data_IF_511587189176
#
_entry.id   IF_511587189176
#
_cell.length_a   1.000
_cell.length_b   1.000
_cell.length_c   1.000
_cell.angle_alpha   90.00
_cell.angle_beta   90.00
_cell.angle_gamma   90.00
#
_symmetry.space_group_name_H-M   'P 1'
#
loop_
_entity.id
_entity.type
_entity.pdbx_description
1 polymer ?
#
# COMPACT_ATOMS: atom_id res chain seq x y z
N UNK A 1 -2.64 3.38 -26.00
CA UNK A 1 -2.46 3.09 -24.27
C UNK A 1 -2.55 2.09 -24.23
N UNK A 2 -1.80 1.28 -23.03
CA UNK A 2 -1.99 -0.31 -22.34
C UNK A 2 -2.86 0.11 -20.99
N UNK A 3 -3.20 -0.92 -20.94
CA UNK A 3 -4.35 -1.27 -19.45
C UNK A 3 -3.52 -0.34 -18.43
N UNK A 4 -2.29 -0.81 -18.17
CA UNK A 4 -1.64 -0.38 -16.69
C UNK A 4 -1.70 1.40 -16.65
N UNK A 5 -1.47 1.82 -17.79
CA UNK A 5 -1.30 3.86 -17.88
C UNK A 5 -2.54 4.22 -17.81
N UNK A 6 -3.98 3.48 -18.65
CA UNK A 6 -5.22 3.58 -18.36
C UNK A 6 -5.64 3.09 -17.03
N UNK A 7 -5.04 2.77 -15.86
CA UNK A 7 -5.41 2.46 -14.62
C UNK A 7 -4.59 3.83 -13.93
N UNK A 8 -3.27 3.75 -14.25
CA UNK A 8 -2.71 5.10 -13.52
C UNK A 8 -3.13 6.07 -13.91
N UNK A 9 -3.96 6.67 -14.97
CA UNK A 9 -4.78 7.92 -15.47
C UNK A 9 -5.75 7.81 -14.67
N UNK A 10 -6.90 6.89 -14.01
CA UNK A 10 -8.01 6.66 -13.52
C UNK A 10 -8.14 6.69 -12.52
N UNK A 11 -6.76 6.21 -11.60
CA UNK A 11 -6.46 6.64 -10.43
C UNK A 11 -6.14 8.39 -10.56
N UNK A 12 -5.16 8.79 -11.13
CA UNK A 12 -4.70 10.13 -10.38
C UNK A 12 -6.24 11.07 -10.72
N UNK A 13 -6.97 11.12 -12.13
CA UNK A 13 -8.43 11.26 -11.95
C UNK A 13 -9.21 11.32 -11.21
N UNK A 14 -9.32 9.71 -10.24
CA UNK A 14 -10.45 10.15 -9.00
C UNK A 14 -9.44 10.62 -7.66
N UNK A 15 -8.19 10.40 -7.89
CA UNK A 15 -7.13 11.54 -6.69
C UNK A 15 -7.95 12.79 -7.28
N UNK A 16 -7.55 13.55 -8.14
CA UNK A 16 -7.85 15.06 -8.31
C UNK A 16 -9.10 15.43 -8.27
N UNK A 17 -10.47 14.62 -8.21
CA UNK A 17 -11.94 14.91 -8.91
C UNK A 17 -12.64 14.93 -7.47
N UNK A 18 -12.27 13.94 -6.86
CA UNK A 18 -12.39 13.77 -4.92
C UNK A 18 -12.01 14.65 -4.22
N UNK A 19 -13.26 14.95 -3.51
CA UNK A 19 -12.95 16.50 -2.89
C UNK A 19 -13.10 15.85 -1.17
N UNK A 20 -13.60 15.12 -1.51
CA UNK A 20 -13.90 14.76 0.23
C UNK A 20 -12.78 13.50 1.00
N UNK A 21 -12.36 13.85 2.32
CA UNK A 21 -11.70 12.66 2.98
C UNK A 21 -11.96 11.46 2.92
N UNK A 22 -11.31 10.54 3.20
CA UNK A 22 -11.71 9.27 3.13
C UNK A 22 -11.09 9.37 4.97
N UNK A 23 -12.08 8.65 5.50
CA UNK A 23 -11.81 8.35 7.17
C UNK A 23 -10.95 7.05 7.22
N UNK A 24 -10.13 6.16 6.12
CA UNK A 24 -9.47 5.32 6.80
C UNK A 24 -9.18 4.65 5.16
N UNK A 25 -7.98 3.39 5.54
CA UNK A 25 -7.54 2.80 3.69
C UNK A 25 -9.16 2.29 3.14
N UNK A 26 -9.56 1.56 4.23
CA UNK A 26 -10.61 0.49 3.93
C UNK A 26 -12.00 1.30 3.11
N UNK A 27 -12.31 2.52 3.10
CA UNK A 27 -12.99 3.73 2.68
C UNK A 27 -12.51 4.00 1.39
N UNK A 28 -11.03 4.10 1.53
CA UNK A 28 -10.29 5.00 0.11
C UNK A 28 -10.60 3.71 -1.14
N UNK A 29 -10.12 2.52 -0.18
CA UNK A 29 -10.33 1.24 -1.19
C UNK A 29 -11.67 1.26 -2.09
N UNK A 30 -12.35 1.31 -0.86
CA UNK A 30 -13.62 0.75 -1.42
C UNK A 30 -14.31 2.25 -2.34
N UNK A 31 -14.04 3.32 -2.12
CA UNK A 31 -14.49 4.53 -2.98
C UNK A 31 -13.82 3.92 -4.19
N UNK A 32 -12.54 4.02 -4.44
CA UNK A 32 -11.46 3.64 -5.57
C UNK A 32 -12.29 2.67 -6.46
N UNK A 33 -12.51 1.55 -5.75
CA UNK A 33 -12.69 0.22 -6.69
C UNK A 33 -14.61 0.79 -7.34
N UNK A 34 -15.16 1.24 -6.90
CA UNK A 34 -16.13 2.09 -7.45
C UNK A 34 -16.04 2.93 -8.42
N UNK A 35 -15.11 3.67 -8.36
CA UNK A 35 -14.94 4.84 -9.46
C UNK A 35 -14.49 3.86 -10.66
N UNK A 36 -13.34 2.93 -10.06
CA UNK A 36 -12.75 1.78 -11.56
C UNK A 36 -13.59 1.72 -12.46
N UNK A 37 -14.58 0.79 -11.49
CA UNK A 37 -15.98 0.03 -12.03
C UNK A 37 -17.12 0.83 -13.10
N UNK A 38 -16.97 2.27 -12.34
CA UNK A 38 -18.26 2.80 -13.29
C UNK A 38 -17.57 3.44 -14.49
N UNK A 39 -16.15 3.37 -14.51
CA UNK A 39 -15.33 4.32 -16.09
C UNK A 39 -15.64 2.59 -17.32
N UNK A 40 -15.81 1.49 -16.98
CA UNK A 40 -16.11 0.38 -18.05
C UNK A 40 -15.13 0.05 -18.98
N UNK A 41 -13.94 0.52 -18.07
CA UNK A 41 -12.64 0.70 -18.90
C UNK A 41 -11.94 -0.65 -18.80
N UNK A 42 -12.79 -1.25 -17.40
CA UNK A 42 -11.86 -2.91 -17.13
C UNK A 42 -13.03 -3.99 -16.94
N UNK A 43 -12.56 -5.61 -16.98
CA UNK A 43 -13.28 -6.28 -17.22
C UNK A 43 -14.42 -6.56 -16.15
N UNK A 44 -13.45 -7.06 -14.82
CA UNK A 44 -13.86 -6.88 -13.45
C UNK A 44 -12.79 -5.91 -12.62
N UNK A 45 -13.40 -5.27 -11.36
CA UNK A 45 -12.88 -5.38 -10.28
C UNK A 45 -12.74 -6.03 -9.15
N UNK A 46 -11.76 -6.47 -8.28
CA UNK A 46 -11.77 -7.70 -7.18
C UNK A 46 -11.23 -6.83 -6.08
N UNK A 47 -11.49 -6.68 -5.11
CA UNK A 47 -11.58 -6.85 -3.53
C UNK A 47 -11.22 -7.50 -3.03
N UNK A 48 -9.60 -7.27 -2.14
CA UNK A 48 -9.46 -8.31 -1.11
C UNK A 48 -8.92 -9.65 -1.94
N UNK A 49 -8.50 -9.41 -2.62
CA UNK A 49 -7.63 -10.55 -3.53
C UNK A 49 -6.60 -11.26 -3.02
N UNK A 50 -7.56 -12.16 -2.46
CA UNK A 50 -6.07 -13.59 -1.42
C UNK A 50 -5.46 -14.30 -2.52
N UNK A 51 -4.38 -14.43 -2.43
CA UNK A 51 -3.37 -14.82 -3.07
C UNK A 51 -2.53 -16.20 -2.10
N UNK A 52 -3.26 -17.48 -1.57
CA UNK A 52 -2.39 -17.96 -0.98
C UNK A 52 -1.03 -18.55 -1.51
N UNK A 53 -0.14 -18.55 -0.72
CA UNK A 53 1.18 -19.06 -1.38
C UNK A 53 1.77 -20.71 -0.96
N UNK A 54 0.78 -21.22 -0.05
CA UNK A 54 0.90 -23.36 0.04
C UNK A 54 -0.36 -23.56 0.50
N UNK A 55 0.04 -24.98 0.99
CA UNK A 55 -0.74 -25.32 1.31
C UNK A 55 -0.26 -26.19 3.18
N UNK A 56 -1.47 -26.16 3.75
CA UNK A 56 -1.11 -26.88 4.99
C UNK A 56 -1.48 -28.47 4.47
N UNK A 57 -0.04 -29.33 5.16
CA UNK A 57 -0.37 -30.93 5.23
C UNK A 57 -0.53 -31.34 6.50
N UNK A 58 -1.34 -32.19 7.00
CA UNK A 58 -1.24 -33.00 8.03
C UNK A 58 -0.47 -34.38 7.67
N UNK A 59 0.18 -34.57 8.31
CA UNK A 59 0.66 -36.18 8.47
C UNK A 59 0.32 -36.89 10.16
N UNK A 60 0.15 -38.04 9.76
CA UNK A 60 0.04 -39.52 11.17
C UNK A 60 1.68 -39.26 11.49
N UNK A 61 2.15 -39.26 11.97
CA UNK A 61 3.29 -39.60 12.89
C UNK A 61 3.25 -40.06 14.33
N UNK A 62 3.52 -41.47 14.72
CA UNK A 62 3.74 -42.10 15.74
C UNK A 62 2.07 -41.71 16.91
N UNK A 63 1.16 -41.34 16.29
CA UNK A 63 -0.19 -40.98 17.41
C UNK A 63 -0.21 -39.89 17.35
N UNK A 64 0.39 -38.80 16.99
CA UNK A 64 0.07 -36.91 17.11
C UNK A 64 -0.13 -36.72 15.26
N UNK A 65 -1.47 -36.00 15.11
CA UNK A 65 -1.40 -35.03 13.69
C UNK A 65 -0.68 -33.99 13.91
N UNK A 66 0.18 -34.55 13.23
CA UNK A 66 1.06 -33.13 13.19
C UNK A 66 0.76 -32.29 11.37
N UNK A 67 0.37 -31.05 11.49
CA UNK A 67 -0.03 -30.34 10.45
C UNK A 67 1.31 -29.38 10.21
N UNK A 68 1.61 -29.34 9.19
CA UNK A 68 3.00 -28.69 8.35
C UNK A 68 2.37 -27.54 7.72
N UNK A 69 2.42 -26.26 7.39
CA UNK A 69 2.08 -25.75 6.32
C UNK A 69 3.92 -25.43 5.15
N UNK A 70 3.54 -25.76 3.73
CA UNK A 70 4.12 -26.14 2.60
C UNK A 70 4.08 -25.28 1.80
N UNK A 71 5.71 -24.57 1.52
CA UNK A 71 5.00 -23.47 0.26
C UNK A 71 4.57 -24.30 -1.00
N UNK A 72 3.55 -23.16 -2.23
CA UNK A 72 3.49 -23.86 -3.33
C UNK A 72 4.96 -24.21 -4.02
N UNK A 73 5.80 -24.93 -4.38
CA UNK A 73 6.96 -25.27 -5.13
C UNK A 73 6.42 -24.54 -6.46
N UNK A 74 5.67 -24.24 -7.53
CA UNK A 74 6.01 -23.96 -8.53
C UNK A 74 5.99 -22.29 -8.22
N UNK A 75 5.29 -21.86 -7.40
CA UNK A 75 5.23 -20.28 -7.31
C UNK A 75 6.88 -19.83 -6.30
N UNK A 76 7.49 -20.62 -5.50
CA UNK A 76 8.42 -21.13 -5.21
C UNK A 76 9.74 -20.96 -6.38
N UNK A 77 9.89 -21.68 -6.61
CA UNK A 77 10.34 -21.99 -8.63
C UNK A 77 11.10 -20.71 -9.13
N UNK A 78 9.58 -20.66 -10.11
CA UNK A 78 9.52 -19.18 -10.19
C UNK A 78 9.97 -17.88 -10.01
N UNK A 79 9.99 -17.79 -8.65
CA UNK A 79 10.81 -16.75 -7.80
C UNK A 79 12.33 -16.92 -7.75
N UNK A 80 12.41 -17.90 -7.31
CA UNK A 80 14.06 -18.40 -7.43
C UNK A 80 14.87 -18.47 -8.76
N UNK A 81 14.15 -18.21 -9.83
CA UNK A 81 14.67 -18.44 -11.61
C UNK A 81 14.75 -17.13 -11.47
N UNK A 82 14.51 -16.29 -10.72
CA UNK A 82 14.09 -14.59 -11.30
C UNK A 82 15.19 -13.76 -10.35
N UNK A 83 16.04 -14.79 -9.30
CA UNK A 83 16.85 -14.46 -8.71
C UNK A 83 16.20 -13.87 -7.22
N UNK A 84 14.62 -13.99 -7.01
CA UNK A 84 14.26 -13.39 -5.82
C UNK A 84 14.49 -13.85 -4.96
N UNK A 85 14.10 -13.58 -3.93
CA UNK A 85 14.11 -13.77 -2.31
C UNK A 85 12.51 -13.52 -1.71
N UNK A 86 12.81 -14.44 -0.49
CA UNK A 86 11.47 -14.57 0.33
C UNK A 86 11.33 -13.42 1.52
N UNK A 87 12.63 -12.66 1.79
CA UNK A 87 12.62 -11.94 2.96
C UNK A 87 11.41 -10.66 3.34
N UNK A 88 10.73 -10.63 1.90
CA UNK A 88 9.20 -9.39 2.31
C UNK A 88 8.52 -10.20 2.59
N UNK A 89 8.42 -11.68 2.82
CA UNK A 89 7.17 -12.36 3.29
C UNK A 89 7.29 -12.71 4.96
N UNK A 90 8.95 -12.49 5.00
CA UNK A 90 9.16 -12.64 6.71
C UNK A 90 8.32 -11.64 7.62
N UNK A 91 8.04 -12.51 8.65
CA UNK A 91 7.12 -11.97 9.43
C UNK A 91 7.84 -11.83 10.96
N UNK A 92 7.91 -10.80 11.72
CA UNK A 92 8.39 -10.14 12.67
C UNK A 92 8.83 -11.30 13.80
N UNK A 93 9.58 -11.96 14.32
CA UNK A 93 9.39 -12.52 15.23
C UNK A 93 8.68 -11.92 17.25
N UNK A 94 8.12 -12.44 17.81
CA UNK A 94 7.57 -12.27 18.88
C UNK A 94 8.11 -12.06 20.20
N UNK A 95 9.08 -12.71 19.59
CA UNK A 95 10.26 -12.92 20.79
C UNK A 95 11.50 -13.11 20.20
N UNK A 96 12.67 -12.96 20.95
CA UNK A 96 13.99 -13.34 20.35
C UNK A 96 14.02 -14.84 19.73
N UNK A 97 13.37 -15.55 20.66
CA UNK A 97 13.24 -16.94 20.74
C UNK A 97 12.46 -18.12 19.65
N UNK A 98 11.67 -17.00 19.28
CA UNK A 98 10.23 -17.35 18.00
C UNK A 98 11.24 -18.16 16.93
N UNK A 99 10.70 -18.85 16.29
CA UNK A 99 10.56 -19.69 14.80
C UNK A 99 10.65 -18.35 13.91
N UNK A 100 11.66 -18.30 13.16
CA UNK A 100 11.35 -17.04 11.52
C UNK A 100 9.94 -17.81 10.94
N UNK A 101 8.70 -17.00 10.67
CA UNK A 101 7.67 -17.36 10.25
C UNK A 101 7.33 -16.72 8.29
N UNK A 102 6.75 -17.32 8.10
CA UNK A 102 6.10 -16.89 6.75
C UNK A 102 4.79 -15.97 6.74
N UNK A 103 4.71 -15.36 5.74
CA UNK A 103 3.53 -15.10 5.15
C UNK A 103 2.75 -16.25 4.55
N UNK A 104 1.32 -16.54 5.11
CA UNK A 104 1.09 -17.66 4.24
C UNK A 104 0.20 -17.70 2.97
N UNK A 105 0.16 -16.05 2.92
CA UNK A 105 -1.13 -15.50 1.89
C UNK A 105 -0.77 -14.02 1.91
N UNK A 106 -0.56 -13.46 0.57
CA UNK A 106 -0.59 -12.26 0.09
C UNK A 106 -2.45 -11.54 0.24
N UNK A 107 -2.66 -10.71 0.68
CA UNK A 107 -3.96 -10.04 0.20
C UNK A 107 -3.91 -8.83 -0.35
N UNK A 108 -3.91 -8.62 -1.76
CA UNK A 108 -3.73 -7.42 -2.68
C UNK A 108 -5.41 -6.44 -2.63
N UNK A 109 -5.07 -5.53 -1.99
CA UNK A 109 -6.09 -4.81 -1.63
C UNK A 109 -7.65 -4.50 -3.30
N UNK A 110 -6.82 -3.96 -4.04
CA UNK A 110 -7.74 -4.06 -5.34
C UNK A 110 -6.80 -4.73 -6.70
N UNK A 111 -7.70 -5.83 -7.44
CA UNK A 111 -7.01 -6.53 -8.20
C UNK A 111 -8.11 -6.28 -9.92
N UNK A 112 -7.28 -5.50 -10.38
CA UNK A 112 -8.23 -4.79 -11.82
C UNK A 112 -7.79 -6.05 -12.97
N UNK A 113 -8.73 -6.66 -13.41
CA UNK A 113 -8.94 -7.35 -14.64
C UNK A 113 -9.13 -6.76 -15.84
N UNK A 114 -8.33 -6.54 -16.93
CA UNK A 114 -8.09 -5.95 -17.74
C UNK A 114 -9.10 -6.59 -19.29
N UNK A 115 -9.48 -5.97 -20.28
CA UNK A 115 -10.28 -6.80 -21.40
C UNK A 115 -9.26 -7.61 -21.92
N UNK A 116 -8.08 -7.24 -21.71
CA UNK A 116 -6.59 -8.29 -22.43
C UNK A 116 -6.77 -8.75 -21.71
N UNK A 117 -7.03 -9.38 -21.15
CA UNK A 117 -7.85 -11.31 -20.25
C UNK A 117 -6.43 -11.09 -19.11
N UNK A 118 -5.50 -9.69 -18.93
CA UNK A 118 -4.58 -9.53 -17.25
C UNK A 118 -5.21 -9.13 -16.45
N UNK A 119 -3.90 -9.08 -15.22
CA UNK A 119 -4.54 -8.74 -14.36
C UNK A 119 -3.46 -7.77 -13.73
N UNK A 120 -4.03 -6.59 -12.89
CA UNK A 120 -3.29 -5.60 -12.64
C UNK A 120 -3.50 -5.34 -11.10
N UNK A 121 -2.52 -6.13 -10.03
CA UNK A 121 -2.68 -5.37 -9.01
C UNK A 121 -2.34 -4.13 -8.20
N UNK A 122 -3.58 -3.65 -7.37
CA UNK A 122 -3.26 -2.79 -6.44
C UNK A 122 -3.08 -2.69 -5.03
N UNK A 123 -1.75 -1.92 -4.83
CA UNK A 123 -1.92 -1.78 -3.23
C UNK A 123 -1.68 -0.77 -2.70
N UNK A 124 -2.71 -0.24 -1.44
CA UNK A 124 -2.85 1.43 -1.01
C UNK A 124 -2.37 1.31 0.18
N UNK A 125 -1.86 2.35 0.44
CA UNK A 125 -1.37 3.21 1.84
C UNK A 125 -2.31 4.22 2.15
N UNK A 126 -3.10 4.68 3.37
CA UNK A 126 -3.71 5.94 3.39
C UNK A 126 -2.92 5.53 5.42
N UNK A 127 -2.18 6.40 5.68
CA UNK A 127 -1.63 6.79 6.46
C UNK A 127 -2.31 8.70 6.72
N UNK A 128 -2.22 8.96 8.46
CA UNK A 128 -2.90 9.69 8.64
C UNK A 128 -2.25 10.60 9.94
N UNK A 129 -2.14 12.08 9.66
CA UNK A 129 -2.02 12.16 11.10
C UNK A 129 -3.17 13.18 11.55
N UNK A 130 -3.74 12.71 13.19
CA UNK A 130 -4.52 13.40 13.38
C UNK A 130 -5.71 14.56 13.01
N UNK A 131 -6.64 14.26 12.78
CA UNK A 131 -7.68 15.66 12.70
C UNK A 131 -8.98 15.91 12.94
N UNK A 132 -9.14 16.97 13.53
CA UNK A 132 -10.33 16.82 14.45
C UNK A 132 -11.43 17.98 13.72
N UNK A 133 -12.49 17.65 13.79
CA UNK A 133 -13.71 18.83 12.41
C UNK A 133 -14.89 18.30 13.08
N UNK A 134 -16.22 19.09 12.17
CA UNK A 134 -17.56 18.81 11.86
C UNK A 134 -17.57 18.12 10.96
N UNK A 135 -18.77 17.12 11.11
CA UNK A 135 -19.15 16.16 10.40
C UNK A 135 -20.66 15.94 10.38
N UNK A 136 -21.11 15.78 9.37
CA UNK A 136 -22.97 14.99 8.94
C UNK A 136 -22.89 13.67 8.90
N UNK A 137 -23.56 13.11 9.94
CA UNK A 137 -23.94 11.64 10.06
C UNK A 137 -25.97 11.40 10.37
N UNK A 138 -26.37 11.14 9.45
CA UNK A 138 -27.43 10.76 9.37
C UNK A 138 -28.38 11.92 9.57
N UNK A 139 -28.02 13.10 8.65
CA UNK A 139 -28.70 14.53 8.51
C UNK A 139 -28.51 15.23 10.04
N UNK A 140 -27.69 15.13 10.16
CA UNK A 140 -27.02 15.64 11.97
C UNK A 140 -25.36 16.00 11.68
N UNK A 141 -25.31 17.26 12.23
CA UNK A 141 -23.98 18.02 12.11
C UNK A 141 -23.65 17.66 13.77
N UNK A 142 -22.27 16.88 13.68
CA UNK A 142 -21.99 16.68 14.89
C UNK A 142 -20.27 17.30 15.19
N UNK A 143 -19.80 18.02 16.33
CA UNK A 143 -18.73 19.14 16.27
C UNK A 143 -17.87 18.60 16.60
N UNK A 144 -16.51 18.77 17.07
CA UNK A 144 -15.51 18.21 17.51
C UNK A 144 -15.41 16.80 17.42
N UNK A 145 -15.42 15.95 16.53
CA UNK A 145 -15.11 14.74 16.28
C UNK A 145 -13.20 14.35 15.93
N UNK A 146 -12.73 13.51 16.09
CA UNK A 146 -11.76 12.95 15.44
C UNK A 146 -12.12 12.07 14.47
N UNK A 147 -11.73 12.84 13.44
CA UNK A 147 -11.92 12.60 11.54
C UNK A 147 -11.20 11.91 11.26
N UNK A 148 -9.76 12.12 11.71
CA UNK A 148 -8.52 11.18 11.19
C UNK A 148 -7.98 10.98 12.39
N UNK A 149 -7.37 9.40 12.83
CA UNK A 149 -6.54 9.48 13.57
C UNK A 149 -5.10 9.35 13.15
N UNK A 150 -4.55 9.85 14.80
CA UNK A 150 -2.83 10.09 13.89
C UNK A 150 -2.42 8.28 14.18
N UNK A 151 -1.84 7.83 12.61
CA UNK A 151 -1.03 6.53 12.70
C UNK A 151 0.40 6.37 13.35
N UNK A 152 0.76 7.28 13.58
CA UNK A 152 1.74 7.53 14.46
C UNK A 152 3.28 7.01 13.80
N UNK A 153 3.49 5.86 14.12
CA UNK A 153 5.08 5.31 13.41
C UNK A 153 5.10 5.33 11.76
N UNK A 154 5.83 6.55 11.81
CA UNK A 154 5.72 7.00 10.34
C UNK A 154 7.24 6.03 9.28
N UNK A 155 7.87 5.57 10.22
CA UNK A 155 8.79 4.70 9.93
C UNK A 155 8.55 3.16 9.51
N UNK A 156 7.51 2.78 10.40
CA UNK A 156 6.66 1.61 9.99
C UNK A 156 5.40 1.75 8.61
N UNK A 157 5.39 2.98 8.30
CA UNK A 157 4.54 3.49 7.27
C UNK A 157 5.24 3.19 6.17
N UNK A 158 6.60 3.84 6.10
CA UNK A 158 7.09 3.87 4.97
C UNK A 158 7.68 2.75 4.43
N UNK A 159 8.29 1.51 5.41
CA UNK A 159 8.46 0.42 5.57
C UNK A 159 8.00 -0.60 4.96
N UNK A 160 6.67 -0.59 5.39
CA UNK A 160 5.22 -1.26 4.80
C UNK A 160 4.72 -0.71 3.46
N UNK A 161 5.24 0.16 2.72
CA UNK A 161 5.01 0.87 1.54
C UNK A 161 5.23 -0.06 0.33
N UNK A 162 7.58 0.13 1.00
CA UNK A 162 7.92 -0.67 0.48
C UNK A 162 8.14 -2.14 0.10
N UNK A 163 7.34 -2.62 1.24
CA UNK A 163 7.24 -3.72 1.48
C UNK A 163 5.98 -4.43 0.50
N UNK A 164 4.96 -3.84 0.52
CA UNK A 164 4.06 -3.84 -0.23
C UNK A 164 4.72 -3.13 -2.03
N UNK A 165 5.34 -2.84 -2.60
CA UNK A 165 5.94 -2.84 -4.22
C UNK A 165 7.12 -4.16 -3.52
N UNK A 166 7.24 -4.92 -3.15
CA UNK A 166 8.08 -5.99 -3.35
C UNK A 166 6.98 -6.60 -3.40
N UNK A 167 6.21 -7.11 -2.41
CA UNK A 167 4.85 -8.08 -2.98
C UNK A 167 4.46 -8.03 -4.35
N UNK A 168 4.10 -7.33 -4.84
CA UNK A 168 3.49 -6.66 -6.35
C UNK A 168 4.51 -7.20 -7.27
N UNK A 169 5.89 -6.69 -6.97
CA UNK A 169 7.12 -7.51 -7.93
C UNK A 169 6.89 -9.38 -7.59
N UNK A 170 6.86 -9.64 -6.49
CA UNK A 170 6.51 -10.95 -6.42
C UNK A 170 5.65 -11.50 -7.18
N UNK A 171 4.13 -11.30 -7.50
CA UNK A 171 2.90 -11.08 -7.77
C UNK A 171 2.97 -11.52 -9.36
N UNK A 172 3.89 -9.91 -9.98
CA UNK A 172 4.14 -10.02 -11.09
C UNK A 172 5.08 -10.98 -12.17
N UNK A 173 6.27 -11.23 -11.10
CA UNK A 173 7.06 -12.20 -11.30
C UNK A 173 6.84 -13.75 -10.93
N UNK A 174 5.70 -14.35 -10.42
CA UNK A 174 5.24 -15.31 -10.23
C UNK A 174 4.39 -16.03 -11.39
N UNK A 175 3.47 -14.77 -11.84
CA UNK A 175 1.73 -15.51 -12.57
C UNK A 175 1.83 -14.18 -13.99
N UNK A 176 1.93 -15.20 -15.25
CA UNK A 176 2.16 -14.73 -16.37
C UNK A 176 1.29 -14.03 -16.76
N UNK A 177 0.29 -14.07 -16.34
CA UNK A 177 -1.05 -12.97 -16.40
C UNK A 177 -1.01 -12.23 -15.55
N UNK A 178 -0.38 -11.35 -14.56
CA UNK A 178 0.00 -10.30 -13.83
C UNK A 178 1.09 -9.05 -15.44
N UNK A 179 0.47 -7.90 -15.31
CA UNK A 179 1.46 -7.53 -16.80
C UNK A 179 2.51 -6.20 -15.94
N UNK A 180 1.69 -5.85 -14.60
CA UNK A 180 2.21 -4.81 -13.82
C UNK A 180 1.71 -4.55 -12.31
N UNK A 181 1.88 -3.97 -11.58
CA UNK A 181 0.97 -3.30 -10.62
C UNK A 181 1.04 -2.35 -9.50
N UNK A 182 0.39 -1.66 -9.07
CA UNK A 182 0.54 -0.01 -8.70
C UNK A 182 0.34 0.15 -7.51
N UNK A 183 1.45 0.63 -6.49
CA UNK A 183 1.49 1.13 -5.05
C UNK A 183 0.96 2.55 -4.93
N UNK A 184 -0.25 2.70 -4.74
CA UNK A 184 -0.38 4.15 -4.23
C UNK A 184 -0.77 4.65 -2.43
N UNK A 185 -0.04 5.67 -2.25
CA UNK A 185 0.20 6.12 -1.08
C UNK A 185 -0.51 7.46 -0.65
N UNK A 186 -1.00 7.37 0.47
CA UNK A 186 -2.05 8.92 0.60
C UNK A 186 -1.75 9.37 1.72
N UNK A 187 -1.34 10.51 2.03
CA UNK A 187 -0.99 11.17 3.63
C UNK A 187 -1.57 12.52 3.83
N UNK A 188 -2.58 12.31 4.76
CA UNK A 188 -2.14 13.91 5.23
C UNK A 188 -1.13 14.36 6.33
N UNK A 189 0.38 13.56 6.16
CA UNK A 189 1.10 14.12 7.57
C UNK A 189 2.78 14.67 5.80
N UNK A 190 2.75 15.71 5.90
CA UNK A 190 4.15 16.33 5.15
C UNK A 190 5.43 15.72 5.56
N UNK A 191 5.69 14.87 6.47
CA UNK A 191 6.86 14.28 6.62
C UNK A 191 6.90 13.29 5.88
N UNK A 192 6.16 12.53 5.46
CA UNK A 192 6.36 11.41 4.63
C UNK A 192 7.26 11.98 3.21
N UNK A 193 6.55 13.11 2.91
CA UNK A 193 7.47 13.90 1.44
C UNK A 193 8.98 14.26 1.53
N UNK A 194 9.66 14.18 2.69
CA UNK A 194 10.98 14.54 3.08
C UNK A 194 11.58 13.62 3.28
N UNK A 195 13.08 13.34 3.35
CA UNK A 195 13.91 12.59 4.20
C UNK A 195 13.82 12.90 5.40
N UNK A 196 13.91 11.20 5.72
CA UNK A 196 13.39 10.95 7.04
C UNK A 196 15.25 11.36 8.12
N UNK A 197 14.40 11.83 9.33
CA UNK A 197 15.82 12.04 10.18
C UNK A 197 15.56 11.03 11.17
N UNK A 198 14.50 9.84 10.85
CA UNK A 198 14.31 8.49 11.99
C UNK A 198 15.04 7.24 11.26
N UNK A 199 14.90 6.41 12.19
CA UNK A 199 15.17 4.83 11.57
C UNK A 199 14.90 4.40 9.95
N UNK A 200 13.99 5.31 9.58
CA UNK A 200 13.22 4.71 8.12
C UNK A 200 13.93 5.29 7.32
N UNK A 201 15.36 5.89 7.02
CA UNK A 201 16.07 6.22 6.66
C UNK A 201 16.15 5.33 4.76
N UNK A 202 17.09 4.36 5.39
CA UNK A 202 16.65 3.86 4.31
C UNK A 202 15.19 3.08 3.40
N UNK A 203 14.40 3.85 4.14
CA UNK A 203 12.75 3.17 3.44
C UNK A 203 12.41 4.78 2.82
N UNK A 204 13.03 5.75 2.70
CA UNK A 204 13.23 6.85 2.67
C UNK A 204 12.00 6.81 0.96
N UNK A 205 10.59 7.72 1.26
CA UNK A 205 9.63 8.21 0.50
C UNK A 205 9.64 9.39 -0.04
N UNK A 206 11.04 9.84 -0.12
CA UNK A 206 11.57 11.60 -0.33
C UNK A 206 10.75 11.78 -1.88
N UNK A 207 11.30 13.19 -1.86
CA UNK A 207 10.71 14.09 -3.61
C UNK A 207 10.81 12.67 -4.78
N UNK A 208 11.94 11.95 -4.20
CA UNK A 208 12.07 11.13 -6.05
C UNK A 208 11.73 9.98 -5.70
N UNK A 209 11.36 9.39 -4.72
CA UNK A 209 10.95 7.78 -4.50
C UNK A 209 11.87 6.43 -5.11
N UNK A 210 13.16 7.29 -4.97
CA UNK A 210 14.44 6.33 -5.02
C UNK A 210 14.51 6.04 -3.61
N UNK A 211 14.45 4.37 -3.93
CA UNK A 211 15.29 3.51 -3.10
C UNK A 211 16.60 3.77 -2.58
N UNK A 212 17.38 3.42 -1.44
CA UNK A 212 18.05 4.08 -1.74
C UNK A 212 19.70 2.86 -1.53
N UNK A 213 19.16 1.96 -1.38
CA UNK A 213 19.74 0.98 -1.40
C UNK A 213 19.36 -0.48 -1.39
N UNK A 214 19.28 -1.59 -1.99
CA UNK A 214 19.23 -3.01 -1.57
C UNK A 214 20.26 -3.51 -0.79
N UNK A 215 19.46 -4.67 0.58
CA UNK A 215 18.37 -4.74 0.63
C UNK A 215 17.95 -3.32 1.48
N UNK A 216 16.70 -3.23 1.79
CA UNK A 216 15.98 -2.57 2.53
C UNK A 216 16.16 -2.76 4.17
N UNK A 217 16.87 -1.95 4.95
CA UNK A 217 17.03 -2.64 6.53
C UNK A 217 17.11 -1.05 6.93
N UNK A 218 16.87 -1.43 8.56
CA UNK A 218 17.09 -0.67 9.85
C UNK A 218 18.43 -0.36 10.02
N UNK A 219 18.60 0.60 10.52
CA UNK A 219 20.15 1.22 11.00
C UNK A 219 20.32 0.40 12.47
N UNK A 220 21.72 -0.48 12.50
CA UNK A 220 22.29 -1.11 13.13
C UNK A 220 21.35 -0.97 14.97
N UNK A 221 21.26 0.42 15.19
CA UNK A 221 20.91 0.75 16.78
C UNK A 221 19.50 0.38 16.69
N UNK A 222 18.94 0.35 16.11
CA UNK A 222 17.57 -0.45 15.77
C UNK A 222 17.06 -2.19 16.10
N UNK A 223 17.54 -2.41 16.89
CA UNK A 223 17.43 -3.99 16.95
C UNK A 223 16.23 -4.78 16.98
N UNK A 224 14.96 -3.58 17.94
CA UNK A 224 13.86 -4.47 17.90
C UNK A 224 13.16 -4.10 16.44
N UNK A 225 13.56 -3.45 15.55
CA UNK A 225 12.80 -3.39 14.06
C UNK A 225 12.99 -4.40 13.51
N UNK A 226 14.54 -4.81 13.78
CA UNK A 226 15.73 -5.61 12.80
C UNK A 226 14.46 -7.17 13.07
N UNK A 227 14.24 -6.93 14.84
CA UNK A 227 13.22 -8.02 14.94
C UNK A 227 11.48 -8.57 14.53
N UNK A 228 11.22 -7.10 14.48
CA UNK A 228 9.85 -7.13 14.39
C UNK A 228 9.38 -6.95 12.86
N UNK A 229 10.34 -5.99 12.28
CA UNK A 229 9.98 -6.27 10.81
C UNK A 229 11.42 -6.19 10.17
N UNK A 230 11.59 -7.52 9.66
CA UNK A 230 12.57 -8.05 8.81
C UNK A 230 12.92 -7.08 7.85
N UNK A 231 14.21 -6.61 7.28
CA UNK A 231 14.98 -6.22 6.12
C UNK A 231 14.46 -7.16 4.95
N UNK A 232 13.96 -6.53 4.05
CA UNK A 232 14.17 -7.28 2.24
C UNK A 232 14.24 -6.44 1.37
N UNK A 233 14.85 -6.97 0.33
CA UNK A 233 15.07 -6.63 -1.15
C UNK A 233 13.89 -6.48 -2.06
N UNK A 234 13.79 -5.34 -2.52
CA UNK A 234 13.02 -4.96 -3.79
C UNK A 234 13.73 -5.78 -5.14
N UNK A 235 13.08 -6.32 -6.02
CA UNK A 235 13.30 -7.43 -6.84
C UNK A 235 12.65 -6.60 -8.07
N UNK A 236 14.19 -6.35 -9.00
CA UNK A 236 13.40 -5.72 -10.53
C UNK A 236 13.33 -4.23 -10.46
N UNK A 237 12.62 -3.80 -11.59
CA UNK A 237 12.27 -2.59 -11.67
C UNK A 237 11.12 -2.31 -11.15
N UNK A 238 11.53 -1.06 -10.50
CA UNK A 238 9.88 -0.29 -10.25
C UNK A 238 10.12 1.08 -10.83
N UNK A 239 8.78 1.76 -11.34
CA UNK A 239 8.83 3.31 -11.28
C UNK A 239 7.97 4.09 -10.58
N UNK A 240 8.18 5.49 -10.38
CA UNK A 240 7.60 6.40 -9.87
C UNK A 240 7.37 7.25 -10.49
N UNK A 241 5.51 7.20 -10.51
CA UNK A 241 4.92 8.12 -11.30
C UNK A 241 5.08 9.44 -11.30
N UNK A 242 4.97 10.29 -12.28
CA UNK A 242 4.91 11.12 -12.53
C UNK A 242 3.62 12.32 -11.98
N UNK A 243 3.09 12.62 -10.95
CA UNK A 243 1.51 12.57 -10.56
C UNK A 243 1.91 14.30 -9.76
N UNK A 244 3.13 14.71 -10.23
CA UNK A 244 3.17 16.60 -9.78
C UNK A 244 3.63 17.00 -10.91
N UNK A 245 3.17 18.30 -10.94
CA UNK A 245 3.33 19.32 -12.23
C UNK A 245 4.77 20.05 -12.02
N UNK A 246 5.45 20.11 -10.18
CA UNK A 246 6.86 20.43 -10.07
C UNK A 246 7.84 19.48 -11.01
N UNK A 247 8.92 20.00 -11.33
CA UNK A 247 9.94 18.89 -12.04
C UNK A 247 10.75 18.09 -11.13
N UNK A 248 10.49 18.31 -9.49
CA UNK A 248 11.83 17.80 -8.83
C UNK A 248 11.21 16.95 -7.49
N UNK A 249 9.71 16.35 -7.90
CA UNK A 249 8.59 15.84 -6.53
C UNK A 249 8.15 15.14 -7.50
N UNK A 250 7.25 13.57 -7.35
CA UNK A 250 6.78 12.51 -7.60
C UNK A 250 6.12 12.28 -6.14
N UNK A 251 5.51 13.44 -5.34
CA UNK A 251 4.43 13.41 -4.46
C UNK A 251 3.58 14.65 -5.33
N UNK A 252 2.22 14.62 -5.64
CA UNK A 252 0.94 15.38 -5.62
C UNK A 252 0.14 16.05 -3.93
N UNK A 253 -0.04 17.41 -4.15
CA UNK A 253 -1.09 17.69 -3.08
C UNK A 253 -2.32 18.16 -3.59
N UNK A 254 -2.96 17.55 -2.54
CA UNK A 254 -4.32 17.55 -2.93
C UNK A 254 -5.53 18.27 -1.78
N UNK A 255 -5.87 19.30 -2.27
CA UNK A 255 -6.71 19.76 -0.91
C UNK A 255 -8.08 19.08 -0.79
N UNK A 256 -8.45 19.18 0.31
CA UNK A 256 -9.42 17.95 0.87
C UNK A 256 -10.48 18.99 1.94
N UNK A 257 -11.38 18.67 1.67
CA UNK A 257 -12.75 19.16 2.12
C UNK A 257 -12.98 18.97 3.54
N UNK A 258 -12.71 19.02 5.04
CA UNK A 258 -13.34 18.70 5.98
C UNK A 258 -14.70 18.94 6.49
N UNK A 259 -14.81 20.01 6.42
CA UNK A 259 -16.53 20.93 6.45
C UNK A 259 -16.34 22.07 6.19
N UNK A 260 -18.00 21.30 5.45
CA UNK A 260 -18.89 22.66 5.14
C UNK A 260 -20.00 23.48 5.75
N UNK A 261 -19.97 24.27 6.38
CA UNK A 261 -21.21 24.91 7.25
C UNK A 261 -21.98 25.59 5.91
N UNK A 262 -23.36 24.72 5.95
CA UNK A 262 -23.95 25.30 5.14
C UNK A 262 -25.05 26.36 5.24
N UNK A 263 -25.23 26.36 6.96
CA UNK A 263 -26.27 27.03 7.86
C UNK A 263 -25.76 28.74 8.17
N UNK A 264 -24.01 28.75 8.11
CA UNK A 264 -23.91 30.52 8.32
C UNK A 264 -23.07 31.12 7.54
N UNK A 265 -23.66 32.57 7.66
CA UNK A 265 -23.75 33.35 6.04
C UNK A 265 -22.14 33.64 6.18
N UNK A 266 -20.82 33.19 6.53
CA UNK A 266 -19.67 33.23 5.90
C UNK A 266 -19.61 31.54 5.71
N UNK A 267 -19.47 31.40 4.93
CA UNK A 267 -18.70 29.61 4.37
C UNK A 267 -17.31 29.39 4.83
N UNK A 268 -16.70 29.60 5.80
CA UNK A 268 -15.77 28.57 6.21
C UNK A 268 -15.52 27.20 5.66
N UNK A 269 -15.11 27.04 4.64
CA UNK A 269 -14.83 25.73 4.53
C UNK A 269 -13.89 25.65 5.01
N UNK A 270 -13.21 24.58 6.15
CA UNK A 270 -11.74 23.77 6.57
C UNK A 270 -11.29 22.89 5.53
N UNK A 271 -10.48 23.23 5.23
CA UNK A 271 -9.32 22.49 3.79
C UNK A 271 -8.04 21.73 4.85
N UNK A 272 -7.99 20.46 4.54
CA UNK A 272 -6.77 19.68 4.46
C UNK A 272 -6.29 19.31 3.79
N UNK A 273 -4.47 19.63 3.43
CA UNK A 273 -4.02 19.36 2.39
C UNK A 273 -3.48 17.84 2.70
N UNK A 274 -3.48 16.27 1.65
CA UNK A 274 -3.14 15.67 1.41
C UNK A 274 -1.96 15.60 0.15
N UNK A 275 -1.32 14.46 0.68
CA UNK A 275 -0.18 14.35 -0.47
C UNK A 275 -0.39 13.04 -0.67
N UNK A 276 -0.33 12.63 -2.38
CA UNK A 276 0.11 11.17 -2.22
C UNK A 276 1.37 11.12 -3.89
N UNK A 277 1.84 9.97 -3.50
CA UNK A 277 2.31 9.14 -4.60
C UNK A 277 2.20 7.89 -5.68
N UNK A 278 2.37 7.74 -6.50
CA UNK A 278 2.36 6.18 -7.01
C UNK A 278 3.65 6.02 -7.79
N UNK A 279 3.45 4.49 -7.35
CA UNK A 279 4.55 3.34 -7.79
C UNK A 279 4.30 2.56 -8.87
N UNK A 280 4.90 2.20 -9.76
CA UNK A 280 4.49 1.18 -10.62
C UNK A 280 5.43 -0.13 -10.65
N UNK A 281 5.02 -1.51 -10.64
CA UNK A 281 6.02 -2.01 -10.51
C UNK A 281 5.77 -3.12 -12.02
#
# INVERSE_FOLDING_TARGET
MNTLQKIEEDIKEFLDKETKIFFNERDFQVELAFYLKGTNHYKNIHLEYSLPLGTTISSKEKKKNKTEWVWNEQLKQRWEEKGGDYTFLKKGKKTPQSMETYEKTIRIDIVVEGHDNYFYPIELKYKTKEQNGSFERFQENLDNLEILKDHGARNLGRYSFWKDVARLQFVKGCFNKVKGGICVFITNDNKYTKYPTDSSQNFSMEMKLEPLESPLKWPENFKLQHTTHPEFSLQGNYRAIDVSDESNTKWKTLRRTIFKNENKNEKEAKFVDFYYCIVEV
#
